data_IF_467366375581
#
_entry.id   IF_467366375581
#
_cell.length_a   1.000
_cell.length_b   1.000
_cell.length_c   1.000
_cell.angle_alpha   90.00
_cell.angle_beta   90.00
_cell.angle_gamma   90.00
#
_symmetry.space_group_name_H-M   'P 1'
#
loop_
_entity.id
_entity.type
_entity.pdbx_description
1 polymer ?
2 non-polymer ?
3 non-polymer ?
4 water ?
#
# COMPACT_ATOMS: atom_id res chain seq x y z
N UNK A 11 19.95 -8.99 -6.79
CA UNK A 11 20.19 -7.57 -7.04
C UNK A 11 21.10 -6.97 -5.96
N UNK A 12 21.80 -5.89 -6.33
CA UNK A 12 22.73 -5.22 -5.45
C UNK A 12 22.19 -3.81 -5.16
N UNK A 13 22.71 -3.23 -4.09
CA UNK A 13 22.47 -1.81 -3.82
C UNK A 13 23.23 -0.96 -4.84
N UNK A 14 22.67 0.20 -5.16
CA UNK A 14 23.24 1.08 -6.17
C UNK A 14 23.58 2.44 -5.56
N UNK A 15 24.56 3.12 -6.14
CA UNK A 15 24.82 4.50 -5.78
C UNK A 15 23.70 5.39 -6.32
N UNK A 16 23.77 6.68 -6.00
CA UNK A 16 22.62 7.56 -6.27
C UNK A 16 22.37 7.72 -7.77
N UNK A 17 23.43 7.82 -8.59
CA UNK A 17 23.21 8.01 -10.01
C UNK A 17 22.58 6.78 -10.65
N UNK A 18 23.05 5.59 -10.26
CA UNK A 18 22.47 4.38 -10.82
C UNK A 18 21.08 4.13 -10.26
N UNK A 19 20.87 4.42 -8.97
CA UNK A 19 19.52 4.40 -8.43
C UNK A 19 18.58 5.28 -9.24
N UNK A 20 19.02 6.49 -9.57
CA UNK A 20 18.17 7.40 -10.31
C UNK A 20 17.82 6.82 -11.68
N UNK A 21 18.81 6.26 -12.37
CA UNK A 21 18.53 5.68 -13.69
C UNK A 21 17.57 4.49 -13.60
N UNK A 22 17.79 3.60 -12.63
CA UNK A 22 16.91 2.43 -12.47
C UNK A 22 15.51 2.86 -12.10
N UNK A 23 15.38 3.85 -11.22
CA UNK A 23 14.09 4.40 -10.85
C UNK A 23 13.37 4.96 -12.07
N UNK A 24 14.09 5.70 -12.92
CA UNK A 24 13.46 6.28 -14.11
C UNK A 24 12.93 5.20 -15.05
N UNK A 25 13.71 4.14 -15.26
CA UNK A 25 13.21 3.06 -16.12
C UNK A 25 11.97 2.42 -15.49
N UNK A 26 12.03 2.13 -14.19
CA UNK A 26 10.87 1.47 -13.58
C UNK A 26 9.64 2.35 -13.61
N UNK A 27 9.81 3.67 -13.49
CA UNK A 27 8.64 4.54 -13.53
C UNK A 27 8.06 4.63 -14.93
N UNK A 28 8.94 4.59 -15.96
CA UNK A 28 8.42 4.49 -17.33
C UNK A 28 7.62 3.20 -17.51
N UNK A 29 8.14 2.09 -16.99
CA UNK A 29 7.41 0.83 -17.09
C UNK A 29 6.09 0.89 -16.34
N UNK A 30 6.04 1.63 -15.24
CA UNK A 30 4.77 1.77 -14.51
C UNK A 30 3.77 2.59 -15.32
N UNK A 31 4.23 3.67 -15.96
CA UNK A 31 3.35 4.42 -16.84
C UNK A 31 2.80 3.53 -17.96
N UNK A 32 3.67 2.71 -18.55
CA UNK A 32 3.20 1.79 -19.59
C UNK A 32 2.18 0.80 -19.04
N UNK A 33 2.44 0.25 -17.85
CA UNK A 33 1.53 -0.71 -17.24
C UNK A 33 0.17 -0.06 -16.96
N UNK A 34 0.18 1.21 -16.54
CA UNK A 34 -1.09 1.92 -16.35
C UNK A 34 -1.85 2.04 -17.66
N UNK A 35 -1.16 2.44 -18.74
CA UNK A 35 -1.85 2.53 -20.03
C UNK A 35 -2.37 1.16 -20.47
N UNK A 36 -1.60 0.11 -20.22
CA UNK A 36 -2.05 -1.25 -20.52
C UNK A 36 -3.30 -1.64 -19.75
N UNK A 37 -3.32 -1.36 -18.44
CA UNK A 37 -4.48 -1.72 -17.62
C UNK A 37 -5.71 -0.92 -18.04
N UNK A 38 -5.51 0.34 -18.41
CA UNK A 38 -6.61 1.16 -18.90
C UNK A 38 -7.16 0.61 -20.21
N UNK A 39 -6.26 0.30 -21.16
CA UNK A 39 -6.67 -0.22 -22.46
C UNK A 39 -7.45 -1.52 -22.29
N UNK A 40 -7.05 -2.37 -21.35
CA UNK A 40 -7.73 -3.63 -21.13
C UNK A 40 -8.78 -3.56 -20.04
N UNK A 41 -9.08 -2.36 -19.54
CA UNK A 41 -10.15 -2.15 -18.55
C UNK A 41 -10.02 -3.11 -17.37
N UNK A 42 -8.81 -3.20 -16.84
CA UNK A 42 -8.54 -3.95 -15.62
C UNK A 42 -8.12 -2.95 -14.54
N UNK A 43 -8.89 -2.89 -13.46
CA UNK A 43 -8.55 -1.98 -12.39
C UNK A 43 -7.41 -2.49 -11.52
N UNK A 44 -6.73 -1.56 -10.85
CA UNK A 44 -5.59 -1.88 -10.01
C UNK A 44 -5.77 -1.24 -8.63
N UNK A 45 -5.67 -2.05 -7.58
CA UNK A 45 -5.85 -1.63 -6.19
C UNK A 45 -4.57 -1.95 -5.41
N UNK A 46 -3.92 -0.91 -4.92
CA UNK A 46 -2.67 -1.05 -4.18
C UNK A 46 -2.90 -0.63 -2.75
N UNK A 47 -2.55 -1.51 -1.81
CA UNK A 47 -2.66 -1.24 -0.38
C UNK A 47 -1.25 -1.03 0.17
N UNK A 48 -1.10 -0.04 1.03
CA UNK A 48 0.16 0.17 1.73
C UNK A 48 -0.11 0.22 3.21
N UNK A 49 0.59 -0.61 3.98
CA UNK A 49 0.52 -0.60 5.42
C UNK A 49 1.94 -0.63 5.98
N UNK A 50 2.06 -0.30 7.25
CA UNK A 50 3.33 -0.24 7.93
C UNK A 50 3.30 0.87 8.96
N UNK A 51 4.26 0.82 9.89
CA UNK A 51 4.23 1.77 10.99
C UNK A 51 4.52 3.20 10.49
N UNK A 52 4.18 4.16 11.35
CA UNK A 52 4.51 5.55 11.07
C UNK A 52 6.00 5.68 10.70
N UNK A 53 6.26 6.44 9.64
CA UNK A 53 7.60 6.71 9.11
C UNK A 53 8.27 5.47 8.54
N UNK A 54 7.50 4.44 8.19
CA UNK A 54 8.07 3.31 7.45
C UNK A 54 8.38 3.64 6.00
N UNK A 55 7.91 4.78 5.48
CA UNK A 55 8.17 5.17 4.10
C UNK A 55 7.06 4.88 3.11
N UNK A 56 5.82 4.67 3.58
CA UNK A 56 4.68 4.44 2.70
C UNK A 56 4.47 5.61 1.75
N UNK A 57 4.42 6.83 2.28
CA UNK A 57 4.14 7.99 1.45
C UNK A 57 5.17 8.18 0.35
N UNK A 58 6.46 8.08 0.69
CA UNK A 58 7.51 8.30 -0.29
C UNK A 58 7.54 7.22 -1.37
N UNK A 59 7.31 5.97 -0.97
CA UNK A 59 7.26 4.90 -1.96
C UNK A 59 6.08 5.11 -2.91
N UNK A 60 4.92 5.51 -2.37
CA UNK A 60 3.79 5.82 -3.24
C UNK A 60 4.15 6.94 -4.21
N UNK A 61 4.75 8.03 -3.70
CA UNK A 61 5.12 9.14 -4.57
C UNK A 61 5.99 8.67 -5.74
N UNK A 62 6.97 7.80 -5.47
CA UNK A 62 7.81 7.36 -6.59
C UNK A 62 7.04 6.42 -7.52
N UNK A 63 6.14 5.62 -6.97
CA UNK A 63 5.40 4.65 -7.79
C UNK A 63 4.58 5.35 -8.87
N UNK A 64 3.82 6.39 -8.50
CA UNK A 64 2.90 7.00 -9.46
C UNK A 64 3.43 8.33 -10.02
N UNK A 65 4.70 8.64 -9.78
CA UNK A 65 5.22 9.95 -10.14
C UNK A 65 5.07 10.24 -11.62
N UNK A 66 5.37 9.28 -12.50
CA UNK A 66 5.30 9.49 -13.95
C UNK A 66 4.03 8.92 -14.56
N UNK A 67 3.12 8.42 -13.76
CA UNK A 67 1.85 7.89 -14.26
C UNK A 67 0.91 9.05 -14.58
N UNK A 68 0.08 8.88 -15.61
CA UNK A 68 -0.93 9.88 -15.97
C UNK A 68 -1.85 10.19 -14.80
N UNK A 69 -1.96 11.46 -14.36
CA UNK A 69 -2.77 11.77 -13.17
C UNK A 69 -4.25 11.51 -13.36
N UNK A 70 -4.73 11.47 -14.59
CA UNK A 70 -6.12 11.09 -14.86
C UNK A 70 -6.40 9.64 -14.54
N UNK A 71 -5.37 8.81 -14.40
CA UNK A 71 -5.56 7.38 -14.25
C UNK A 71 -5.39 6.81 -12.87
N UNK A 72 -5.21 7.65 -11.83
CA UNK A 72 -5.03 7.12 -10.48
C UNK A 72 -5.54 8.11 -9.45
N UNK A 73 -5.88 7.59 -8.27
CA UNK A 73 -6.17 8.38 -7.08
C UNK A 73 -5.44 7.74 -5.90
N UNK A 74 -4.72 8.56 -5.14
CA UNK A 74 -4.10 8.13 -3.88
C UNK A 74 -5.03 8.54 -2.75
N UNK A 75 -5.46 7.57 -1.93
CA UNK A 75 -6.35 7.85 -0.81
C UNK A 75 -5.54 7.80 0.48
N UNK A 76 -5.30 8.93 1.14
CA UNK A 76 -4.67 8.89 2.47
C UNK A 76 -5.72 8.60 3.53
N UNK A 77 -5.70 7.41 4.08
CA UNK A 77 -6.77 6.92 4.93
C UNK A 77 -6.46 7.26 6.38
N UNK A 78 -7.43 7.86 7.06
CA UNK A 78 -7.32 8.14 8.49
C UNK A 78 -8.51 7.48 9.22
N UNK A 79 -8.70 7.88 10.48
CA UNK A 79 -9.76 7.31 11.29
C UNK A 79 -11.12 7.54 10.66
N UNK A 80 -12.04 6.60 10.80
CA UNK A 80 -13.42 6.81 10.34
C UNK A 80 -14.04 8.05 10.98
N UNK A 81 -14.73 8.84 10.18
CA UNK A 81 -15.51 9.97 10.64
C UNK A 81 -16.86 9.47 11.19
N UNK A 82 -17.54 10.29 12.02
CA UNK A 82 -18.85 9.86 12.54
C UNK A 82 -19.84 9.46 11.45
N UNK A 83 -19.88 10.17 10.31
CA UNK A 83 -20.79 9.77 9.26
C UNK A 83 -20.42 8.42 8.65
N UNK A 84 -19.12 8.11 8.60
CA UNK A 84 -18.70 6.81 8.05
C UNK A 84 -19.02 5.66 8.99
N UNK A 85 -19.07 5.91 10.30
CA UNK A 85 -19.41 4.87 11.26
C UNK A 85 -20.89 4.48 11.21
N UNK A 86 -21.73 5.21 10.49
CA UNK A 86 -23.12 4.80 10.32
C UNK A 86 -23.27 3.66 9.32
N UNK A 87 -22.17 3.15 8.76
CA UNK A 87 -22.17 2.04 7.81
C UNK A 87 -21.19 0.96 8.27
N UNK A 88 -21.25 -0.19 7.60
CA UNK A 88 -20.25 -1.23 7.81
C UNK A 88 -18.85 -0.67 7.54
N UNK A 89 -17.86 -1.20 8.27
CA UNK A 89 -16.51 -0.65 8.19
C UNK A 89 -15.91 -0.71 6.79
N UNK A 90 -16.40 -1.58 5.93
CA UNK A 90 -15.87 -1.62 4.56
C UNK A 90 -16.52 -0.58 3.63
N UNK A 91 -17.63 0.03 4.04
CA UNK A 91 -18.38 0.94 3.16
C UNK A 91 -17.52 2.10 2.67
N UNK A 92 -16.79 2.75 3.59
CA UNK A 92 -15.96 3.88 3.19
C UNK A 92 -14.90 3.47 2.17
N UNK A 93 -14.56 2.19 2.11
CA UNK A 93 -13.59 1.71 1.14
C UNK A 93 -14.28 1.29 -0.17
N UNK A 94 -15.42 0.60 -0.09
CA UNK A 94 -16.25 0.36 -1.28
C UNK A 94 -16.45 1.64 -2.07
N UNK A 95 -16.82 2.73 -1.39
CA UNK A 95 -17.03 4.03 -2.02
C UNK A 95 -15.80 4.55 -2.77
N UNK A 96 -14.60 4.07 -2.47
CA UNK A 96 -13.38 4.61 -3.04
C UNK A 96 -12.76 3.70 -4.10
N UNK A 97 -13.47 2.64 -4.53
CA UNK A 97 -12.85 1.71 -5.43
C UNK A 97 -12.72 2.31 -6.83
N UNK A 98 -11.66 2.01 -7.56
CA UNK A 98 -11.51 2.52 -8.92
C UNK A 98 -12.44 1.81 -9.89
N UNK A 99 -12.76 2.49 -10.97
CA UNK A 99 -13.38 1.84 -12.11
C UNK A 99 -12.43 0.83 -12.73
N UNK A 100 -13.01 -0.12 -13.47
CA UNK A 100 -12.21 -0.98 -14.34
C UNK A 100 -11.28 -0.13 -15.18
N UNK A 101 -9.99 -0.48 -15.18
CA UNK A 101 -9.00 0.26 -15.93
C UNK A 101 -8.32 1.39 -15.18
N UNK A 102 -8.75 1.71 -13.95
CA UNK A 102 -8.21 2.80 -13.15
C UNK A 102 -7.43 2.26 -11.96
N UNK A 103 -6.64 3.13 -11.34
CA UNK A 103 -5.76 2.76 -10.24
C UNK A 103 -6.22 3.48 -8.97
N UNK A 104 -6.32 2.74 -7.87
CA UNK A 104 -6.53 3.32 -6.55
C UNK A 104 -5.42 2.88 -5.62
N UNK A 105 -4.81 3.84 -4.93
CA UNK A 105 -3.79 3.57 -3.95
C UNK A 105 -4.33 3.91 -2.57
N UNK A 106 -4.24 2.97 -1.65
CA UNK A 106 -4.70 3.17 -0.28
C UNK A 106 -3.48 3.23 0.63
N UNK A 107 -3.17 4.44 1.09
CA UNK A 107 -2.14 4.65 2.11
C UNK A 107 -2.81 4.36 3.45
N UNK A 108 -2.69 3.11 3.91
CA UNK A 108 -3.53 2.49 4.93
C UNK A 108 -4.91 2.22 4.34
N UNK A 109 -5.67 1.31 4.95
CA UNK A 109 -6.71 0.65 4.19
C UNK A 109 -7.71 -0.01 5.14
N UNK A 110 -8.51 -0.92 4.61
CA UNK A 110 -9.45 -1.69 5.44
C UNK A 110 -8.71 -2.55 6.47
N UNK A 111 -7.42 -2.84 6.25
CA UNK A 111 -6.65 -3.61 7.21
C UNK A 111 -6.46 -2.89 8.54
N UNK A 112 -6.81 -1.60 8.63
CA UNK A 112 -6.88 -0.95 9.92
C UNK A 112 -7.78 -1.70 10.88
N UNK A 113 -8.78 -2.43 10.36
CA UNK A 113 -9.65 -3.24 11.19
C UNK A 113 -8.87 -4.26 12.02
N UNK A 114 -7.74 -4.76 11.52
CA UNK A 114 -6.97 -5.78 12.22
C UNK A 114 -5.62 -5.25 12.69
N UNK A 115 -5.38 -3.93 12.58
CA UNK A 115 -4.12 -3.35 13.01
C UNK A 115 -4.45 -2.36 14.12
N UNK A 116 -4.52 -1.05 13.82
CA UNK A 116 -4.68 -0.05 14.87
C UNK A 116 -5.99 -0.23 15.61
N UNK A 117 -7.05 -0.62 14.89
CA UNK A 117 -8.35 -0.77 15.55
C UNK A 117 -8.37 -1.99 16.45
N UNK A 118 -7.60 -3.03 16.12
CA UNK A 118 -7.47 -4.14 17.06
C UNK A 118 -6.62 -3.73 18.26
N UNK A 119 -5.45 -3.13 18.01
CA UNK A 119 -4.53 -2.77 19.09
C UNK A 119 -5.16 -1.77 20.05
N UNK A 120 -5.91 -0.80 19.53
CA UNK A 120 -6.47 0.23 20.39
C UNK A 120 -7.79 -0.21 21.03
N UNK A 121 -8.29 -1.40 20.70
CA UNK A 121 -9.58 -1.81 21.20
C UNK A 121 -10.77 -1.12 20.59
N UNK A 122 -10.59 -0.39 19.47
CA UNK A 122 -11.74 0.22 18.79
C UNK A 122 -12.65 -0.84 18.19
N UNK A 123 -12.08 -1.90 17.62
CA UNK A 123 -12.82 -3.08 17.20
C UNK A 123 -12.82 -4.10 18.32
N UNK A 124 -13.99 -4.67 18.62
CA UNK A 124 -14.08 -5.74 19.61
C UNK A 124 -13.34 -6.98 19.10
N UNK A 125 -13.14 -7.94 20.00
CA UNK A 125 -12.45 -9.17 19.62
C UNK A 125 -13.17 -9.89 18.48
N UNK A 126 -14.49 -9.99 18.56
CA UNK A 126 -15.23 -10.67 17.49
C UNK A 126 -15.04 -9.95 16.15
N UNK A 127 -15.07 -8.61 16.18
CA UNK A 127 -14.95 -7.81 14.96
C UNK A 127 -13.62 -8.06 14.26
N UNK A 128 -12.50 -7.83 14.96
CA UNK A 128 -11.23 -8.02 14.27
C UNK A 128 -10.95 -9.49 14.01
N UNK A 129 -11.45 -10.39 14.86
CA UNK A 129 -11.22 -11.81 14.66
C UNK A 129 -11.86 -12.31 13.37
N UNK A 130 -13.09 -11.89 13.08
CA UNK A 130 -13.77 -12.31 11.85
C UNK A 130 -13.35 -11.49 10.64
N UNK A 131 -12.67 -10.36 10.87
CA UNK A 131 -12.34 -9.48 9.76
C UNK A 131 -11.41 -10.11 8.74
N UNK A 132 -10.52 -11.02 9.15
CA UNK A 132 -9.58 -11.60 8.18
C UNK A 132 -10.31 -12.28 7.03
N UNK A 133 -11.28 -13.13 7.35
CA UNK A 133 -12.01 -13.81 6.28
C UNK A 133 -12.97 -12.87 5.58
N UNK A 134 -13.59 -11.92 6.31
CA UNK A 134 -14.39 -10.91 5.61
C UNK A 134 -13.56 -10.20 4.54
N UNK A 135 -12.33 -9.82 4.88
CA UNK A 135 -11.48 -9.10 3.94
C UNK A 135 -11.06 -10.00 2.80
N UNK A 136 -10.68 -11.25 3.10
CA UNK A 136 -10.36 -12.19 2.03
C UNK A 136 -11.52 -12.32 1.05
N UNK A 137 -12.75 -12.43 1.57
CA UNK A 137 -13.91 -12.63 0.69
C UNK A 137 -14.18 -11.39 -0.16
N UNK A 138 -14.05 -10.20 0.44
CA UNK A 138 -14.20 -8.95 -0.30
C UNK A 138 -13.18 -8.86 -1.44
N UNK A 139 -11.90 -9.07 -1.11
CA UNK A 139 -10.85 -9.00 -2.12
C UNK A 139 -11.05 -10.04 -3.21
N UNK A 140 -11.54 -11.24 -2.85
CA UNK A 140 -11.75 -12.29 -3.83
C UNK A 140 -12.91 -11.94 -4.78
N UNK A 141 -13.96 -11.30 -4.26
CA UNK A 141 -15.01 -10.78 -5.14
C UNK A 141 -14.38 -9.92 -6.22
N UNK A 142 -13.49 -9.01 -5.83
CA UNK A 142 -12.90 -8.10 -6.81
C UNK A 142 -11.92 -8.82 -7.76
N UNK A 143 -11.05 -9.68 -7.22
CA UNK A 143 -9.98 -10.24 -8.05
C UNK A 143 -10.49 -11.31 -8.99
N UNK A 144 -11.60 -11.97 -8.65
CA UNK A 144 -12.20 -12.90 -9.62
C UNK A 144 -12.82 -12.18 -10.79
N UNK A 145 -13.10 -10.88 -10.65
CA UNK A 145 -13.56 -10.06 -11.75
C UNK A 145 -12.41 -9.34 -12.42
N UNK A 146 -12.52 -8.02 -12.59
CA UNK A 146 -11.55 -7.30 -13.41
C UNK A 146 -10.70 -6.35 -12.58
N UNK A 147 -10.16 -6.84 -11.47
CA UNK A 147 -9.31 -6.06 -10.58
C UNK A 147 -8.11 -6.89 -10.19
N UNK A 148 -6.96 -6.23 -10.14
CA UNK A 148 -5.72 -6.77 -9.59
C UNK A 148 -5.49 -6.09 -8.24
N UNK A 149 -5.13 -6.88 -7.23
CA UNK A 149 -4.88 -6.34 -5.89
C UNK A 149 -3.48 -6.73 -5.46
N UNK A 150 -2.72 -5.76 -4.96
CA UNK A 150 -1.43 -6.05 -4.31
C UNK A 150 -1.39 -5.29 -2.99
N UNK A 151 -0.88 -5.94 -1.94
CA UNK A 151 -0.75 -5.31 -0.64
C UNK A 151 0.72 -5.28 -0.23
N UNK A 152 1.20 -4.12 0.20
CA UNK A 152 2.59 -3.90 0.60
C UNK A 152 2.65 -3.60 2.08
N UNK A 153 3.54 -4.28 2.79
CA UNK A 153 3.87 -3.93 4.18
C UNK A 153 5.30 -3.42 4.20
N UNK A 154 5.47 -2.15 4.53
CA UNK A 154 6.80 -1.56 4.63
C UNK A 154 7.34 -1.76 6.04
N UNK A 155 8.36 -2.61 6.17
CA UNK A 155 8.99 -2.86 7.47
C UNK A 155 10.09 -1.85 7.76
N UNK A 156 10.17 -1.41 9.01
CA UNK A 156 11.23 -0.50 9.44
C UNK A 156 11.63 -0.88 10.86
N UNK A 157 12.93 -0.79 11.15
CA UNK A 157 13.41 -1.07 12.49
C UNK A 157 13.05 0.08 13.44
N UNK A 158 12.99 -0.24 14.73
CA UNK A 158 12.73 0.79 15.74
C UNK A 158 13.77 1.90 15.67
N UNK A 159 15.05 1.56 15.50
CA UNK A 159 16.08 2.59 15.46
C UNK A 159 15.96 3.46 14.20
N UNK A 160 15.62 2.85 13.06
CA UNK A 160 15.44 3.64 11.85
C UNK A 160 14.22 4.53 11.95
N UNK A 161 13.13 4.01 12.52
CA UNK A 161 11.96 4.85 12.77
C UNK A 161 12.30 6.02 13.67
N UNK A 162 13.09 5.77 14.72
CA UNK A 162 13.49 6.85 15.64
C UNK A 162 14.30 7.91 14.91
N UNK A 163 15.25 7.48 14.09
CA UNK A 163 16.02 8.42 13.26
C UNK A 163 15.09 9.28 12.42
N UNK A 164 14.09 8.66 11.79
CA UNK A 164 13.17 9.41 10.94
C UNK A 164 12.26 10.34 11.75
N UNK A 165 11.86 9.94 12.96
CA UNK A 165 11.10 10.83 13.83
C UNK A 165 11.92 12.08 14.18
N UNK A 166 13.21 11.89 14.47
CA UNK A 166 14.04 13.05 14.83
C UNK A 166 14.27 13.97 13.62
N UNK A 167 14.45 13.38 12.44
CA UNK A 167 14.50 14.18 11.21
C UNK A 167 13.22 14.98 11.03
N UNK A 168 12.06 14.32 11.16
CA UNK A 168 10.77 15.02 11.06
C UNK A 168 10.68 16.17 12.04
N UNK A 169 11.02 15.92 13.31
CA UNK A 169 10.91 16.97 14.30
C UNK A 169 11.84 18.14 13.98
N UNK A 170 12.89 17.91 13.20
CA UNK A 170 13.74 19.01 12.75
C UNK A 170 13.33 19.56 11.39
N UNK A 171 12.30 19.01 10.75
CA UNK A 171 11.94 19.39 9.40
C UNK A 171 10.77 20.36 9.41
N UNK A 172 10.97 21.60 8.98
CA UNK A 172 9.89 22.61 9.05
C UNK A 172 8.64 22.23 8.26
N UNK A 173 8.73 21.35 7.27
CA UNK A 173 7.52 20.93 6.58
C UNK A 173 6.78 19.81 7.30
N UNK A 174 7.37 19.20 8.32
CA UNK A 174 6.81 18.00 8.93
C UNK A 174 6.68 18.06 10.44
N UNK A 175 7.39 18.96 11.13
CA UNK A 175 7.44 18.96 12.59
C UNK A 175 6.10 19.29 13.20
N UNK A 176 5.29 20.12 12.53
CA UNK A 176 3.96 20.48 13.01
C UNK A 176 3.07 19.25 13.21
N UNK A 177 3.33 18.16 12.49
CA UNK A 177 2.48 16.97 12.53
C UNK A 177 2.94 15.91 13.53
N UNK A 178 4.18 15.97 13.98
CA UNK A 178 4.70 14.98 14.92
C UNK A 178 4.32 15.38 16.34
N UNK A 179 3.52 14.56 17.01
CA UNK A 179 2.98 14.88 18.33
C UNK A 179 3.59 13.96 19.38
N UNK A 180 3.43 14.37 20.65
CA UNK A 180 3.86 13.51 21.75
C UNK A 180 3.18 12.14 21.69
N UNK A 181 1.95 12.09 21.20
CA UNK A 181 1.24 10.83 21.11
C UNK A 181 1.93 9.86 20.16
N UNK A 182 2.53 10.36 19.07
CA UNK A 182 3.23 9.48 18.14
C UNK A 182 4.45 8.83 18.80
N UNK A 183 5.24 9.65 19.50
CA UNK A 183 6.34 9.14 20.30
C UNK A 183 5.87 8.06 21.27
N UNK A 184 4.78 8.32 21.98
CA UNK A 184 4.29 7.34 22.95
C UNK A 184 3.82 6.06 22.27
N UNK A 185 3.17 6.20 21.10
CA UNK A 185 2.71 5.05 20.33
C UNK A 185 3.85 4.18 19.86
N UNK A 186 5.06 4.73 19.78
CA UNK A 186 6.21 3.85 19.50
C UNK A 186 6.30 2.70 20.49
N UNK A 187 5.82 2.88 21.73
CA UNK A 187 5.86 1.81 22.73
C UNK A 187 4.94 0.64 22.38
N UNK A 188 3.97 0.85 21.49
CA UNK A 188 3.04 -0.20 21.09
C UNK A 188 3.54 -1.02 19.92
N UNK A 189 4.76 -0.78 19.45
CA UNK A 189 5.25 -1.47 18.25
C UNK A 189 5.23 -2.99 18.36
N UNK A 190 5.62 -3.62 19.49
CA UNK A 190 5.52 -5.10 19.55
C UNK A 190 4.13 -5.63 19.25
N UNK A 191 3.09 -4.99 19.78
CA UNK A 191 1.72 -5.41 19.50
C UNK A 191 1.39 -5.26 18.02
N UNK A 192 1.81 -4.15 17.39
CA UNK A 192 1.57 -3.96 15.97
C UNK A 192 2.26 -5.04 15.16
N UNK A 193 3.49 -5.41 15.53
CA UNK A 193 4.20 -6.44 14.80
C UNK A 193 3.48 -7.78 14.90
N UNK A 194 3.00 -8.11 16.10
CA UNK A 194 2.22 -9.33 16.26
C UNK A 194 0.95 -9.31 15.41
N UNK A 195 0.23 -8.18 15.42
CA UNK A 195 -1.00 -8.09 14.64
C UNK A 195 -0.70 -8.19 13.14
N UNK A 196 0.38 -7.56 12.71
CA UNK A 196 0.75 -7.63 11.30
C UNK A 196 1.12 -9.05 10.90
N UNK A 197 1.79 -9.79 11.79
CA UNK A 197 2.17 -11.16 11.44
C UNK A 197 0.92 -12.05 11.34
N UNK A 198 -0.03 -11.89 12.24
CA UNK A 198 -1.28 -12.64 12.10
C UNK A 198 -2.01 -12.25 10.81
N UNK A 199 -2.02 -10.96 10.48
CA UNK A 199 -2.59 -10.49 9.22
C UNK A 199 -1.96 -11.20 8.02
N UNK A 200 -0.63 -11.23 7.98
CA UNK A 200 0.08 -11.94 6.93
C UNK A 200 -0.36 -13.40 6.85
N UNK A 201 -0.38 -14.08 8.00
CA UNK A 201 -0.74 -15.50 8.00
C UNK A 201 -2.14 -15.71 7.42
N UNK A 202 -3.07 -14.79 7.66
CA UNK A 202 -4.45 -15.09 7.32
C UNK A 202 -4.93 -14.49 6.00
N UNK A 203 -4.27 -13.44 5.49
CA UNK A 203 -4.80 -12.73 4.31
C UNK A 203 -3.77 -12.62 3.18
N UNK A 204 -2.69 -13.39 3.23
CA UNK A 204 -1.72 -13.48 2.14
C UNK A 204 -2.25 -14.53 1.16
N UNK A 205 -2.86 -14.08 0.06
CA UNK A 205 -3.53 -14.95 -0.88
C UNK A 205 -2.91 -14.83 -2.27
N UNK A 206 -3.04 -15.90 -3.05
CA UNK A 206 -2.45 -15.94 -4.39
C UNK A 206 -2.99 -14.82 -5.28
N UNK A 207 -4.29 -14.52 -5.15
CA UNK A 207 -4.95 -13.48 -5.90
C UNK A 207 -4.77 -12.09 -5.30
N UNK A 208 -4.22 -12.00 -4.09
CA UNK A 208 -4.09 -10.72 -3.39
C UNK A 208 -2.93 -10.84 -2.40
N UNK A 209 -1.71 -10.82 -2.91
CA UNK A 209 -0.56 -11.14 -2.05
C UNK A 209 -0.15 -9.99 -1.16
N UNK A 210 0.45 -10.35 -0.02
CA UNK A 210 1.22 -9.45 0.81
C UNK A 210 2.68 -9.51 0.38
N UNK A 211 3.25 -8.36 0.09
CA UNK A 211 4.66 -8.21 -0.25
C UNK A 211 5.29 -7.47 0.91
N UNK A 212 6.23 -8.12 1.59
CA UNK A 212 6.96 -7.49 2.68
C UNK A 212 8.15 -6.74 2.09
N UNK A 213 8.23 -5.45 2.36
CA UNK A 213 9.23 -4.56 1.77
C UNK A 213 10.23 -4.17 2.84
N UNK A 214 11.51 -4.40 2.57
CA UNK A 214 12.60 -3.98 3.44
C UNK A 214 12.77 -2.48 3.31
N UNK A 215 12.29 -1.72 4.30
CA UNK A 215 12.13 -0.29 4.18
C UNK A 215 13.18 0.57 4.85
N UNK A 216 14.17 -0.03 5.51
CA UNK A 216 15.18 0.75 6.21
C UNK A 216 15.94 1.67 5.26
N UNK A 217 16.22 1.21 4.04
CA UNK A 217 16.77 2.04 2.98
C UNK A 217 15.62 2.49 2.06
N UNK A 218 15.34 3.79 2.06
CA UNK A 218 14.21 4.30 1.28
C UNK A 218 14.37 4.04 -0.21
N UNK A 219 15.59 4.20 -0.73
CA UNK A 219 15.81 4.02 -2.16
C UNK A 219 15.51 2.59 -2.59
N UNK A 220 16.03 1.62 -1.83
CA UNK A 220 15.72 0.22 -2.10
C UNK A 220 14.22 -0.05 -1.98
N UNK A 221 13.56 0.58 -1.00
CA UNK A 221 12.12 0.36 -0.82
C UNK A 221 11.33 0.83 -2.02
N UNK A 222 11.62 2.06 -2.50
CA UNK A 222 10.94 2.59 -3.66
C UNK A 222 11.13 1.68 -4.86
N UNK A 223 12.38 1.27 -5.12
CA UNK A 223 12.66 0.40 -6.25
C UNK A 223 11.90 -0.92 -6.12
N UNK A 224 11.88 -1.49 -4.91
CA UNK A 224 11.24 -2.78 -4.73
C UNK A 224 9.73 -2.67 -4.93
N UNK A 225 9.13 -1.60 -4.42
CA UNK A 225 7.69 -1.40 -4.62
C UNK A 225 7.38 -1.36 -6.11
N UNK A 226 8.20 -0.64 -6.89
CA UNK A 226 7.95 -0.57 -8.33
C UNK A 226 8.12 -1.95 -8.98
N UNK A 227 9.21 -2.65 -8.66
CA UNK A 227 9.46 -3.96 -9.26
C UNK A 227 8.34 -4.95 -8.94
N UNK A 228 7.91 -4.98 -7.68
CA UNK A 228 6.90 -5.95 -7.27
C UNK A 228 5.54 -5.62 -7.89
N UNK A 229 5.18 -4.33 -7.94
CA UNK A 229 3.96 -3.95 -8.64
C UNK A 229 3.99 -4.42 -10.09
N UNK A 230 5.08 -4.14 -10.80
CA UNK A 230 5.18 -4.53 -12.21
C UNK A 230 5.13 -6.05 -12.38
N UNK A 231 5.80 -6.79 -11.49
CA UNK A 231 5.85 -8.24 -11.61
C UNK A 231 4.47 -8.85 -11.41
N UNK A 232 3.73 -8.40 -10.40
CA UNK A 232 2.42 -8.99 -10.19
C UNK A 232 1.43 -8.56 -11.28
N UNK A 233 1.58 -7.34 -11.81
CA UNK A 233 0.75 -6.96 -12.95
C UNK A 233 1.00 -7.91 -14.13
N UNK A 234 2.27 -8.20 -14.41
CA UNK A 234 2.58 -9.10 -15.53
C UNK A 234 2.03 -10.51 -15.30
N UNK A 235 2.19 -11.03 -14.08
CA UNK A 235 1.65 -12.36 -13.77
C UNK A 235 0.14 -12.40 -13.96
N UNK A 236 -0.57 -11.43 -13.39
CA UNK A 236 -2.03 -11.41 -13.49
C UNK A 236 -2.48 -11.22 -14.93
N UNK A 237 -1.74 -10.41 -15.70
CA UNK A 237 -2.03 -10.26 -17.12
C UNK A 237 -1.95 -11.61 -17.82
N UNK A 238 -0.88 -12.36 -17.56
CA UNK A 238 -0.72 -13.69 -18.15
C UNK A 238 -1.88 -14.61 -17.74
N UNK A 239 -2.19 -14.66 -16.45
CA UNK A 239 -3.33 -15.44 -15.98
C UNK A 239 -4.61 -15.10 -16.73
N UNK A 240 -4.75 -13.86 -17.19
CA UNK A 240 -5.94 -13.47 -17.93
C UNK A 240 -5.80 -13.65 -19.44
N UNK A 241 -4.72 -14.28 -19.92
CA UNK A 241 -4.54 -14.50 -21.34
C UNK A 241 -4.00 -13.31 -22.10
N UNK A 242 -3.58 -12.26 -21.40
CA UNK A 242 -3.03 -11.05 -22.00
C UNK A 242 -1.52 -11.05 -21.82
N UNK A 243 -0.85 -10.27 -22.66
CA UNK A 243 0.60 -10.07 -22.55
C UNK A 243 0.87 -8.58 -22.43
N UNK A 244 1.56 -8.19 -21.37
CA UNK A 244 1.97 -6.80 -21.19
C UNK A 244 3.02 -6.43 -22.24
N UNK A 245 2.71 -5.44 -23.06
CA UNK A 245 3.63 -4.94 -24.08
C UNK A 245 3.72 -3.42 -23.96
N UNK A 246 4.62 -2.84 -24.75
CA UNK A 246 4.74 -1.38 -24.79
C UNK A 246 3.58 -0.82 -25.61
N UNK A 247 2.61 -0.20 -24.93
CA UNK A 247 1.49 0.44 -25.59
C UNK A 247 1.66 1.95 -25.68
N UNK A 248 2.86 2.46 -25.38
CA UNK A 248 3.11 3.90 -25.42
C UNK A 248 3.62 4.37 -26.79
N UNK A 249 4.66 3.75 -27.31
CA UNK A 249 5.23 4.19 -28.58
C UNK A 249 4.72 3.39 -29.80
#
# INVERSE_FOLDING_TARGET
MTQNIKNLDLSIELDKKMYKKKLKVLQYEMLNAQQFLLKNKIGLILVFEGMDAAGKGGAIKRLIERVDPRGYVVHPISAPQPHELRYNYLQRFWRKLPQHGQIAVFDRSWYGRVLVERIEGFATKDEWSRAYEEINNFEKILTAGDYIIIKFWLHVSDEEQLKRFKEREQNPYKSWKLTDEDWRNREKSPQYIEAANEMFEKTDKKNAPWVLVAGNDKKYARVQVLQETLAHIEREALKRGLHLTNVLDKAHLEDAESSSLDILNEKKK
#
